data_IF_063462775995
#
_entry.id   IF_063462775995
#
_cell.length_a   1.000
_cell.length_b   1.000
_cell.length_c   1.000
_cell.angle_alpha   90.00
_cell.angle_beta   90.00
_cell.angle_gamma   90.00
#
_symmetry.space_group_name_H-M   'P 1'
#
loop_
_entity.id
_entity.type
_entity.pdbx_description
1 polymer ?
#
# COMPACT_ATOMS: atom_id res chain seq x y z
N UNK A 1 -2.30 12.34 12.19
CA UNK A 1 -1.36 11.96 11.07
C UNK A 1 -1.89 10.41 9.73
N UNK A 2 -1.34 11.36 8.72
CA UNK A 2 -1.87 9.81 7.93
C UNK A 2 -0.69 9.47 7.83
N UNK A 3 -0.33 8.09 8.49
CA UNK A 3 0.43 7.01 8.55
C UNK A 3 -0.08 5.64 8.24
N UNK A 4 0.10 4.37 7.17
CA UNK A 4 0.17 2.91 7.22
C UNK A 4 0.78 2.65 8.48
N UNK A 5 0.37 0.70 8.30
CA UNK A 5 0.85 0.44 9.54
C UNK A 5 1.80 -1.04 8.92
N UNK A 6 3.35 -1.74 9.32
CA UNK A 6 3.74 -2.23 8.90
C UNK A 6 4.09 -3.48 9.98
N UNK A 7 2.82 -4.16 10.07
CA UNK A 7 2.95 -5.30 10.70
C UNK A 7 4.58 -6.51 10.56
N UNK A 8 5.68 -6.38 11.11
CA UNK A 8 6.84 -7.47 10.80
C UNK A 8 6.52 -8.48 11.79
N UNK A 9 7.06 -9.63 11.05
CA UNK A 9 6.91 -11.23 11.79
C UNK A 9 7.18 -12.53 10.98
N UNK A 10 7.21 -13.48 11.26
CA UNK A 10 7.91 -14.82 10.46
C UNK A 10 6.53 -14.80 8.93
N UNK A 11 6.84 -15.61 8.32
CA UNK A 11 5.51 -15.90 7.66
C UNK A 11 4.54 -17.28 8.12
N UNK A 12 3.59 -17.03 8.14
CA UNK A 12 2.49 -17.78 8.63
C UNK A 12 1.76 -17.76 9.65
N UNK A 13 2.15 -16.49 10.25
CA UNK A 13 1.62 -15.39 11.96
C UNK A 13 0.66 -15.00 11.33
N UNK A 14 -0.13 -14.93 10.24
CA UNK A 14 -1.28 -13.96 9.74
C UNK A 14 -1.29 -12.90 9.81
N UNK A 15 -0.16 -11.95 9.30
CA UNK A 15 -0.50 -11.05 9.21
C UNK A 15 -1.33 -9.75 8.05
N UNK A 16 -1.42 -10.72 6.59
CA UNK A 16 -2.30 -10.44 5.96
C UNK A 16 -3.45 -10.43 6.14
N UNK A 17 -4.16 -11.67 6.85
CA UNK A 17 -5.18 -11.97 7.48
C UNK A 17 -5.43 -10.63 8.76
N UNK A 18 -4.69 -10.87 9.56
CA UNK A 18 -5.51 -9.66 10.56
C UNK A 18 -5.61 -8.43 9.57
N UNK A 19 -4.74 -8.03 8.96
CA UNK A 19 -5.00 -6.40 8.15
C UNK A 19 -6.75 -7.24 7.39
N UNK A 20 -6.69 -8.08 6.64
CA UNK A 20 -8.20 -8.43 6.04
C UNK A 20 -9.47 -8.25 6.95
N UNK A 21 -8.81 -8.93 7.73
CA UNK A 21 -10.02 -9.33 8.90
C UNK A 21 -10.20 -7.97 9.44
N UNK A 22 -9.38 -6.97 10.05
CA UNK A 22 -10.10 -5.54 10.28
C UNK A 22 -10.22 -4.53 9.32
N UNK A 23 -10.01 -4.90 8.24
CA UNK A 23 -10.70 -3.71 6.91
C UNK A 23 -12.43 -4.75 6.60
N UNK A 24 -12.38 -6.03 6.88
CA UNK A 24 -13.57 -5.88 6.97
C UNK A 24 -14.60 -5.79 8.29
N UNK A 25 -14.20 -6.02 9.23
CA UNK A 25 -14.65 -5.39 10.58
C UNK A 25 -15.00 -3.72 10.36
N UNK A 26 -14.22 -2.78 9.90
CA UNK A 26 -14.56 -1.51 9.25
C UNK A 26 -15.33 -1.56 8.06
N UNK A 27 -16.05 -2.80 7.27
CA UNK A 27 -16.93 -2.16 6.60
C UNK A 27 -16.25 -2.03 4.94
N UNK A 28 -14.39 -1.99 4.99
CA UNK A 28 -13.55 -1.94 3.81
C UNK A 28 -13.32 -2.84 3.08
N UNK A 29 -13.15 -2.57 1.87
CA UNK A 29 -12.02 -4.06 0.82
C UNK A 29 -10.87 -3.56 1.26
N UNK A 30 -10.36 -5.03 1.77
CA UNK A 30 -8.65 -4.84 1.75
C UNK A 30 -8.39 -5.49 0.78
N UNK A 31 -7.91 -4.41 -0.56
CA UNK A 31 -6.88 -5.58 -1.60
C UNK A 31 -5.51 -5.63 -1.55
N UNK A 32 -5.64 -7.10 -1.72
CA UNK A 32 -4.47 -7.89 -1.21
C UNK A 32 -3.66 -7.64 -2.45
N UNK A 33 -2.10 -7.41 -2.53
CA UNK A 33 -1.34 -7.52 -3.49
C UNK A 33 0.00 -8.51 -3.30
N UNK A 34 0.16 -9.41 -3.62
CA UNK A 34 0.92 -10.29 -3.39
C UNK A 34 2.25 -9.65 -4.58
N UNK A 35 3.18 -9.00 -3.83
CA UNK A 35 4.74 -8.73 -4.65
C UNK A 35 5.17 -9.98 -4.65
N UNK A 36 6.02 -9.55 -6.16
CA UNK A 36 6.81 -10.35 -6.37
C UNK A 36 8.01 -10.25 -7.30
N UNK A 37 9.15 -10.96 -7.10
CA UNK A 37 10.63 -10.37 -7.67
C UNK A 37 10.40 -10.00 -9.70
N UNK A 38 10.51 -8.46 -9.68
CA UNK A 38 10.66 -8.19 -11.29
C UNK A 38 9.34 -7.43 -10.92
N UNK A 39 8.50 -6.88 -10.73
CA UNK A 39 7.64 -5.93 -10.34
C UNK A 39 8.04 -4.50 -10.20
N UNK A 40 7.69 -3.94 -11.14
CA UNK A 40 7.91 -2.13 -11.21
C UNK A 40 7.09 -1.79 -10.61
N UNK A 41 8.06 -0.29 -11.07
CA UNK A 41 7.38 0.74 -9.87
C UNK A 41 6.23 1.42 -10.54
N UNK A 42 5.84 1.13 -12.14
CA UNK A 42 4.75 1.56 -12.38
C UNK A 42 3.72 0.18 -12.36
N UNK A 43 3.58 -0.94 -12.01
CA UNK A 43 2.95 -2.12 -11.34
C UNK A 43 2.39 -1.18 -10.39
N UNK A 44 2.67 -0.80 -9.44
CA UNK A 44 2.99 -0.43 -7.71
C UNK A 44 2.10 0.84 -7.95
N UNK A 45 3.01 1.67 -8.92
CA UNK A 45 1.74 3.11 -8.76
C UNK A 45 1.12 3.49 -9.66
N UNK A 46 0.38 2.23 -10.51
CA UNK A 46 -1.21 1.58 -10.90
C UNK A 46 -1.91 1.51 -9.80
N UNK A 47 -1.54 0.15 -8.73
CA UNK A 47 -2.53 -0.06 -7.85
C UNK A 47 -2.55 1.12 -6.71
N UNK A 48 -1.62 1.46 -6.38
CA UNK A 48 -2.06 3.03 -5.20
C UNK A 48 -2.60 4.02 -6.18
N UNK A 49 -2.91 4.51 -7.36
CA UNK A 49 -3.50 5.43 -7.62
C UNK A 49 -5.00 4.62 -7.84
N UNK A 50 -5.16 3.21 -8.29
CA UNK A 50 -6.69 2.76 -7.91
C UNK A 50 -7.22 3.37 -6.52
N UNK A 51 -6.10 2.93 -5.33
CA UNK A 51 -6.53 2.61 -3.86
C UNK A 51 -7.13 4.41 -3.98
N UNK A 52 -6.14 5.20 -4.48
CA UNK A 52 -6.04 6.53 -4.31
C UNK A 52 -7.86 7.18 -4.80
N UNK A 53 -8.05 6.43 -5.92
CA UNK A 53 -9.61 6.59 -5.80
C UNK A 53 -11.37 5.90 -5.74
N UNK A 54 -10.74 4.66 -4.82
CA UNK A 54 -11.59 4.07 -4.51
C UNK A 54 -11.46 4.32 -3.07
N UNK A 55 -11.22 4.40 -2.06
CA UNK A 55 -11.55 4.35 -0.67
C UNK A 55 -11.48 3.06 -0.03
N UNK A 56 -10.59 2.24 -0.80
CA UNK A 56 -10.33 1.37 -0.45
C UNK A 56 -9.09 0.68 0.27
N UNK A 57 -8.88 0.22 1.36
CA UNK A 57 -7.52 -0.45 1.92
C UNK A 57 -6.63 -1.57 0.86
N UNK A 58 -4.86 -0.92 0.98
CA UNK A 58 -4.68 -1.95 0.21
C UNK A 58 -3.40 -2.33 1.31
N UNK A 59 -3.05 -3.52 0.98
CA UNK A 59 -1.84 -4.42 1.69
C UNK A 59 -1.15 -5.03 0.51
N UNK A 60 0.17 -5.10 0.67
CA UNK A 60 1.06 -5.34 -0.27
C UNK A 60 1.87 -6.73 0.37
N UNK A 61 1.74 -7.72 0.37
CA UNK A 61 2.28 -8.94 0.92
C UNK A 61 3.49 -9.17 0.37
N UNK A 62 4.39 -9.97 1.00
CA UNK A 62 5.62 -10.10 0.02
C UNK A 62 6.14 -9.14 0.02
N UNK A 63 6.28 -7.76 0.28
CA UNK A 63 6.57 -6.65 0.03
C UNK A 63 8.50 -6.58 0.19
N UNK A 64 9.26 -6.87 0.96
CA UNK A 64 10.47 -7.47 0.85
C UNK A 64 10.90 -8.33 -0.67
N UNK A 65 10.52 -8.61 -1.19
CA UNK A 65 10.71 -9.39 -2.95
C UNK A 65 11.06 -8.42 -3.70
N UNK A 66 10.74 -7.09 -3.50
CA UNK A 66 10.79 -5.86 -4.61
C UNK A 66 12.16 -5.38 -4.32
N UNK A 67 12.63 -5.32 -5.41
CA UNK A 67 14.08 -4.68 -5.82
C UNK A 67 14.30 -3.44 -5.09
N UNK A 68 15.32 -2.94 -4.22
CA UNK A 68 15.24 -1.43 -3.14
C UNK A 68 15.14 -0.16 -4.52
N UNK A 69 15.62 -0.49 -5.58
CA UNK A 69 15.82 0.39 -6.68
C UNK A 69 14.23 1.30 -6.94
N UNK A 70 13.56 -0.15 -7.05
CA UNK A 70 12.17 0.09 -7.28
C UNK A 70 11.43 0.55 -5.74
N UNK A 71 11.12 0.35 -4.44
CA UNK A 71 11.12 0.65 -3.47
C UNK A 71 11.37 1.91 -3.32
N UNK A 72 12.60 2.59 -3.47
CA UNK A 72 12.85 4.05 -3.85
C UNK A 72 12.11 5.30 -4.59
N UNK A 73 11.68 4.31 -5.45
CA UNK A 73 10.65 5.56 -6.42
C UNK A 73 9.20 4.92 -5.52
N UNK A 74 9.00 4.15 -5.88
CA UNK A 74 7.19 3.79 -4.01
C UNK A 74 7.83 4.39 -3.73
N UNK A 75 8.63 4.22 -2.57
CA UNK A 75 8.77 5.63 -1.27
C UNK A 75 8.32 6.74 -1.74
N UNK A 76 8.91 7.58 -2.95
CA UNK A 76 8.52 8.76 -3.19
C UNK A 76 6.60 9.12 -3.54
N UNK A 77 6.27 7.68 -4.07
CA UNK A 77 4.61 8.18 -4.77
C UNK A 77 3.86 7.77 -3.18
N UNK A 78 4.15 6.96 -2.28
CA UNK A 78 3.85 7.02 -0.92
C UNK A 78 4.29 8.29 -0.33
N UNK A 79 5.09 8.90 -0.40
CA UNK A 79 5.26 9.92 0.35
C UNK A 79 4.38 10.89 -0.48
N UNK A 80 3.97 11.71 -1.31
CA UNK A 80 3.51 12.47 -1.97
C UNK A 80 1.92 12.40 -1.81
N UNK A 81 1.38 10.94 -1.89
CA UNK A 81 -0.23 10.37 -1.33
C UNK A 81 -0.38 11.08 0.06
N UNK A 82 0.70 10.82 0.90
CA UNK A 82 0.84 11.36 2.42
C UNK A 82 0.74 12.67 2.79
N UNK A 83 1.37 13.43 2.02
CA UNK A 83 1.98 15.27 1.91
C UNK A 83 0.43 15.25 1.50
N UNK A 84 -0.59 15.01 0.18
CA UNK A 84 -1.62 15.33 -0.34
C UNK A 84 -3.16 15.65 0.71
N UNK A 85 -3.03 13.79 1.57
CA UNK A 85 -3.51 13.39 2.68
C UNK A 85 -3.90 14.54 3.70
N UNK A 86 -2.73 14.79 4.01
CA UNK A 86 -2.18 15.92 5.31
C UNK A 86 -2.89 17.40 4.88
N UNK A 87 -2.38 17.50 4.02
CA UNK A 87 -2.82 19.20 3.62
C UNK A 87 -3.95 19.31 2.48
N UNK A 88 -5.13 17.84 2.65
CA UNK A 88 -6.51 18.09 2.22
C UNK A 88 -6.91 18.51 0.75
N UNK A 89 -5.90 17.84 -0.34
CA UNK A 89 -5.77 18.60 -1.64
C UNK A 89 -6.83 17.60 -2.03
N UNK A 90 -7.80 17.38 -2.82
CA UNK A 90 -8.54 16.81 -3.89
C UNK A 90 -7.94 16.50 -5.34
N UNK A 91 -7.12 16.56 -5.63
CA UNK A 91 -6.47 16.55 -6.77
C UNK A 91 -4.62 16.53 -6.32
N UNK A 92 -3.49 15.96 -6.66
CA UNK A 92 -2.16 15.72 -6.73
C UNK A 92 -1.69 14.80 -7.69
N UNK A 93 -0.50 14.70 -7.97
CA UNK A 93 0.21 14.17 -8.72
C UNK A 93 1.55 13.17 -8.32
N UNK A 94 2.02 11.74 -8.47
CA UNK A 94 3.19 11.34 -8.16
C UNK A 94 4.01 10.30 -8.98
#
# INVERSE_FOLDING_TARGET
>A
MFLGCAPAGPAGTGKTESIKDLAKAMGLLCVVTNCVEGMDYQSIGKNLNRLCQTDDWGCFDEFNRIEASVLSVVSTQVKSIQQALSLHVEQFFF
#
